data_IF_974991628535
#
_entry.id   IF_974991628535
#
_cell.length_a   1.000
_cell.length_b   1.000
_cell.length_c   1.000
_cell.angle_alpha   90.00
_cell.angle_beta   90.00
_cell.angle_gamma   90.00
#
_symmetry.space_group_name_H-M   'P 1'
#
loop_
_entity.id
_entity.type
_entity.pdbx_description
1 polymer ?
#
# COMPACT_ATOMS: atom_id res chain seq x y z
N UNK A 1 6.14 19.70 -35.46
CA UNK A 1 7.31 19.90 -34.00
C UNK A 1 6.25 20.63 -33.24
N UNK A 2 5.94 19.49 -32.44
CA UNK A 2 5.25 20.03 -30.89
C UNK A 2 6.51 20.83 -30.14
N UNK A 3 5.78 22.19 -29.96
CA UNK A 3 6.63 23.42 -29.13
C UNK A 3 7.44 22.84 -27.91
N UNK A 4 7.82 22.61 -27.00
CA UNK A 4 9.13 22.47 -26.48
C UNK A 4 8.13 23.36 -25.08
N UNK A 5 7.18 22.72 -24.63
CA UNK A 5 6.42 23.43 -23.73
C UNK A 5 7.60 22.99 -22.42
N UNK A 6 7.53 23.82 -21.32
CA UNK A 6 8.29 23.73 -20.40
C UNK A 6 7.10 23.53 -18.99
N UNK A 7 7.35 22.70 -18.03
CA UNK A 7 6.64 22.71 -17.40
C UNK A 7 6.90 22.97 -15.72
N UNK A 8 6.24 23.21 -14.90
CA UNK A 8 7.33 23.67 -13.66
C UNK A 8 6.77 22.71 -12.73
N UNK A 9 8.23 21.75 -12.08
CA UNK A 9 8.24 21.01 -10.87
C UNK A 9 9.11 21.09 -9.92
N UNK A 10 8.28 21.36 -8.74
CA UNK A 10 8.31 21.23 -7.19
C UNK A 10 8.78 19.73 -6.54
N UNK A 11 9.84 19.65 -6.17
CA UNK A 11 9.97 18.62 -5.34
C UNK A 11 10.79 19.12 -3.99
N UNK A 12 10.37 17.95 -3.34
CA UNK A 12 10.79 18.22 -1.97
C UNK A 12 11.80 17.67 -1.51
N UNK A 13 12.94 17.78 -1.25
CA UNK A 13 14.24 17.84 -1.18
C UNK A 13 14.99 17.63 0.06
N UNK A 14 15.80 16.86 0.61
CA UNK A 14 16.06 16.18 2.07
C UNK A 14 17.31 15.24 1.96
N UNK A 15 18.51 15.86 2.18
CA UNK A 15 19.63 15.17 2.54
C UNK A 15 19.85 15.21 4.22
N UNK A 16 19.46 14.07 5.28
CA UNK A 16 19.60 14.11 6.72
C UNK A 16 21.38 14.19 7.25
N UNK A 17 22.23 13.93 5.78
CA UNK A 17 23.63 14.39 6.36
C UNK A 17 23.85 15.72 5.85
N UNK A 18 23.17 16.82 5.30
CA UNK A 18 23.44 18.25 4.74
C UNK A 18 22.59 19.39 5.62
N UNK A 19 21.06 18.45 5.70
CA UNK A 19 19.72 19.74 5.38
C UNK A 19 19.24 19.29 7.31
N UNK A 20 18.79 20.77 7.32
CA UNK A 20 17.97 20.55 8.95
C UNK A 20 16.96 20.43 8.69
N UNK A 21 16.10 20.75 7.41
CA UNK A 21 14.31 20.79 7.49
C UNK A 21 14.35 20.32 5.75
N UNK A 22 13.11 19.39 5.43
CA UNK A 22 13.32 19.51 4.02
C UNK A 22 12.46 20.51 3.28
N UNK A 23 12.62 20.91 2.29
CA UNK A 23 12.80 22.60 1.45
C UNK A 23 12.63 22.29 -0.24
N UNK A 24 11.73 23.13 -0.62
CA UNK A 24 11.37 22.87 -1.73
C UNK A 24 12.06 23.39 -2.76
N UNK A 25 12.53 22.60 -3.42
CA UNK A 25 13.26 22.91 -4.79
C UNK A 25 12.16 22.72 -6.63
N UNK A 26 12.30 23.82 -7.32
CA UNK A 26 11.63 24.27 -8.41
C UNK A 26 13.15 24.03 -9.48
N UNK A 27 12.41 22.93 -10.83
CA UNK A 27 12.99 22.43 -11.93
C UNK A 27 11.63 23.06 -13.18
N UNK A 28 12.39 23.59 -14.35
CA UNK A 28 11.92 23.48 -15.50
C UNK A 28 12.02 22.21 -16.43
N UNK A 29 11.48 21.36 -16.60
CA UNK A 29 11.05 20.48 -17.41
C UNK A 29 10.78 20.35 -18.65
N UNK A 30 11.08 20.43 -19.44
CA UNK A 30 10.45 20.51 -21.10
C UNK A 30 9.83 19.00 -21.18
N UNK A 31 9.01 18.77 -21.98
CA UNK A 31 7.40 17.92 -21.91
C UNK A 31 6.67 17.90 -23.15
N UNK A 32 6.51 17.06 -23.35
CA UNK A 32 5.45 16.30 -24.36
C UNK A 32 4.23 15.51 -23.46
N UNK A 33 3.10 15.40 -24.14
CA UNK A 33 1.90 15.10 -24.04
C UNK A 33 1.94 13.78 -23.53
N UNK A 34 3.25 12.57 -23.66
CA UNK A 34 3.56 11.62 -23.19
C UNK A 34 3.97 11.08 -22.20
N UNK A 35 5.19 12.45 -22.01
CA UNK A 35 5.97 12.41 -20.16
C UNK A 35 5.17 12.56 -18.98
N UNK A 36 5.45 10.61 -18.35
CA UNK A 36 4.97 10.57 -17.00
C UNK A 36 6.16 11.46 -15.99
N UNK A 37 5.40 11.55 -14.58
CA UNK A 37 6.23 12.36 -13.79
C UNK A 37 7.36 11.34 -13.19
N UNK A 38 7.79 10.31 -13.70
CA UNK A 38 8.80 9.41 -13.59
C UNK A 38 9.85 9.76 -14.47
N UNK A 39 9.27 10.24 -15.85
CA UNK A 39 10.25 10.29 -16.89
C UNK A 39 10.88 11.96 -16.80
N UNK A 40 9.85 12.98 -15.71
CA UNK A 40 10.57 13.66 -15.29
C UNK A 40 11.49 14.05 -14.56
N UNK A 41 10.98 13.44 -13.35
CA UNK A 41 12.33 13.05 -12.56
C UNK A 41 13.70 12.33 -12.92
N UNK A 42 13.78 11.71 -14.35
CA UNK A 42 14.52 10.93 -14.68
C UNK A 42 15.51 12.31 -15.52
N UNK A 43 14.60 12.77 -16.10
CA UNK A 43 15.55 14.25 -17.10
C UNK A 43 15.70 14.74 -16.01
N UNK A 44 15.31 15.44 -14.70
CA UNK A 44 15.94 16.56 -13.79
C UNK A 44 17.37 15.71 -13.38
N UNK A 45 17.41 14.27 -12.71
CA UNK A 45 18.68 13.34 -12.53
C UNK A 45 19.32 13.82 -13.48
N UNK A 46 19.37 13.31 -14.42
CA UNK A 46 20.30 13.20 -16.18
C UNK A 46 20.96 14.32 -16.73
N UNK A 47 20.19 15.31 -15.98
CA UNK A 47 20.12 16.67 -16.96
C UNK A 47 20.46 17.97 -16.12
N UNK A 48 19.31 17.91 -14.99
CA UNK A 48 19.64 19.54 -14.21
C UNK A 48 20.39 18.99 -12.33
N UNK A 49 19.95 18.15 -11.96
CA UNK A 49 20.51 17.58 -10.91
C UNK A 49 20.41 16.29 -10.27
N UNK A 50 21.80 15.53 -10.65
CA UNK A 50 22.11 14.42 -10.55
C UNK A 50 22.24 13.89 -9.29
N UNK A 51 22.03 14.56 -8.27
CA UNK A 51 21.95 14.18 -6.36
C UNK A 51 20.45 13.66 -5.96
N UNK A 52 19.53 14.02 -6.90
CA UNK A 52 17.90 13.74 -7.13
C UNK A 52 17.80 12.53 -6.71
N UNK A 53 17.33 11.93 -5.15
CA UNK A 53 17.08 10.67 -5.36
C UNK A 53 15.77 10.15 -5.36
N UNK A 54 15.27 9.45 -5.94
CA UNK A 54 13.93 8.24 -5.83
C UNK A 54 14.19 6.91 -6.48
N UNK A 55 13.05 6.22 -6.16
CA UNK A 55 12.78 4.80 -6.49
C UNK A 55 11.75 4.66 -8.21
N UNK A 56 12.26 4.00 -8.69
CA UNK A 56 11.61 3.18 -9.89
C UNK A 56 12.09 2.00 -10.24
N UNK A 57 11.31 1.05 -11.14
CA UNK A 57 11.83 -0.38 -11.75
C UNK A 57 11.35 -0.27 -12.80
N UNK A 58 9.76 -0.76 -12.99
CA UNK A 58 9.36 -1.62 -14.23
C UNK A 58 8.57 -0.54 -15.18
N UNK A 59 8.48 0.87 -14.51
CA UNK A 59 7.90 2.13 -15.85
C UNK A 59 6.60 2.09 -16.72
N UNK A 60 6.11 0.84 -15.51
CA UNK A 60 4.62 0.62 -16.55
C UNK A 60 3.06 -0.33 -15.43
N UNK A 61 3.69 0.49 -13.74
CA UNK A 61 2.65 0.21 -13.08
C UNK A 61 2.49 -0.70 -12.72
N UNK A 62 3.46 -1.88 -12.36
CA UNK A 62 3.22 -2.83 -11.90
C UNK A 62 4.41 -3.45 -10.55
N UNK A 63 5.33 -2.91 -10.44
CA UNK A 63 6.32 -3.21 -9.16
C UNK A 63 5.90 -2.02 -8.08
N UNK A 64 4.84 -1.48 -7.93
CA UNK A 64 5.39 -0.23 -6.82
C UNK A 64 6.08 0.34 -6.15
N UNK A 65 7.22 0.48 -7.00
CA UNK A 65 8.39 1.14 -6.31
C UNK A 65 8.36 2.65 -6.39
N UNK A 66 7.69 3.03 -7.81
CA UNK A 66 8.17 4.32 -7.95
C UNK A 66 6.18 5.28 -7.27
N UNK A 67 5.97 4.71 -5.99
CA UNK A 67 5.04 5.70 -5.62
C UNK A 67 5.55 6.66 -4.61
N UNK A 68 5.11 7.66 -4.68
CA UNK A 68 5.19 9.19 -4.40
C UNK A 68 4.45 9.93 -4.33
N UNK A 69 4.01 11.11 -3.47
CA UNK A 69 3.21 11.92 -3.07
C UNK A 69 3.11 12.72 -5.06
N UNK A 70 1.96 13.32 -5.53
CA UNK A 70 1.76 13.91 -6.57
C UNK A 70 0.26 14.96 -6.37
N UNK A 71 0.83 16.27 -6.16
CA UNK A 71 -0.18 17.19 -5.61
C UNK A 71 -1.19 16.78 -4.34
N UNK A 72 -0.14 16.59 -3.57
CA UNK A 72 -1.02 15.88 -2.04
C UNK A 72 -1.80 14.41 -2.36
N UNK A 73 -1.45 14.21 -3.40
CA UNK A 73 -2.14 12.59 -3.56
C UNK A 73 -1.31 11.32 -3.93
N UNK A 74 -1.57 10.35 -3.05
CA UNK A 74 -0.58 9.16 -3.41
C UNK A 74 -0.81 8.80 -5.06
N UNK A 75 0.23 8.49 -5.53
CA UNK A 75 0.25 7.67 -7.13
C UNK A 75 1.38 7.33 -7.44
N UNK A 76 1.56 6.55 -8.57
CA UNK A 76 2.50 6.05 -9.24
C UNK A 76 2.75 6.31 -10.16
N UNK A 77 4.59 7.28 -10.01
CA UNK A 77 5.03 8.41 -10.84
C UNK A 77 5.40 7.82 -12.45
N UNK A 78 5.38 6.35 -12.47
CA UNK A 78 5.13 5.92 -14.10
C UNK A 78 3.88 5.85 -14.69
N UNK A 79 2.69 6.20 -14.01
CA UNK A 79 1.23 6.26 -14.21
C UNK A 79 0.75 7.62 -14.10
N UNK A 80 1.53 8.74 -13.62
CA UNK A 80 0.92 10.24 -13.60
C UNK A 80 1.85 10.84 -15.07
N UNK A 81 0.69 11.73 -15.76
CA UNK A 81 1.27 12.36 -17.01
C UNK A 81 1.43 13.93 -16.67
N UNK A 82 2.54 14.56 -17.21
CA UNK A 82 2.55 15.98 -16.46
C UNK A 82 1.54 16.89 -17.27
N UNK A 83 0.88 16.09 -18.50
CA UNK A 83 -0.32 16.62 -19.25
C UNK A 83 -1.69 16.76 -17.89
N UNK A 84 -1.54 16.17 -17.36
CA UNK A 84 -2.67 15.97 -16.05
C UNK A 84 -2.51 17.17 -15.22
N UNK A 85 -1.39 17.99 -15.16
CA UNK A 85 -1.23 18.93 -14.38
C UNK A 85 -0.57 20.11 -14.95
N UNK A 86 -1.34 21.03 -15.79
CA UNK A 86 -0.96 21.97 -16.48
C UNK A 86 -0.19 23.18 -15.64
N UNK A 87 -0.79 23.65 -14.47
CA UNK A 87 -0.43 24.53 -13.36
C UNK A 87 0.67 24.25 -12.79
N UNK A 88 1.35 23.23 -13.08
CA UNK A 88 2.20 22.30 -12.50
C UNK A 88 2.33 21.96 -11.61
N UNK A 89 3.43 20.78 -11.26
CA UNK A 89 3.15 19.72 -10.40
C UNK A 89 4.51 19.65 -9.04
N UNK A 90 3.41 19.38 -7.77
CA UNK A 90 4.57 19.29 -6.92
C UNK A 90 4.76 17.62 -6.69
N UNK A 91 5.52 17.25 -5.98
CA UNK A 91 6.53 16.13 -5.98
C UNK A 91 7.06 15.59 -4.33
N UNK A 92 6.08 14.91 -3.60
CA UNK A 92 6.78 14.70 -2.28
C UNK A 92 7.15 12.99 -1.91
N UNK A 93 8.04 12.89 -1.06
CA UNK A 93 7.66 11.76 -0.57
C UNK A 93 6.47 11.05 0.13
N UNK A 94 5.96 9.50 -0.22
CA UNK A 94 5.22 8.99 0.35
C UNK A 94 4.88 9.53 1.43
N UNK A 95 3.42 10.12 1.79
CA UNK A 95 3.06 10.78 3.53
C UNK A 95 3.08 9.50 4.49
N UNK A 96 3.55 9.57 5.96
CA UNK A 96 3.19 9.18 6.70
C UNK A 96 4.38 7.47 7.22
N UNK A 97 5.70 8.41 5.94
CA UNK A 97 6.76 7.32 5.90
C UNK A 97 7.61 8.13 6.87
N UNK A 98 9.07 7.41 7.47
CA UNK A 98 10.11 8.38 7.67
C UNK A 98 10.96 8.48 6.84
N UNK A 99 11.48 9.58 6.22
CA UNK A 99 12.45 10.29 4.65
C UNK A 99 13.67 9.69 4.76
N UNK A 100 14.46 8.96 4.01
CA UNK A 100 15.75 8.50 3.98
C UNK A 100 16.08 9.65 3.32
N UNK A 101 15.74 10.36 2.08
CA UNK A 101 16.61 11.38 1.45
C UNK A 101 15.99 11.73 0.24
N UNK A 102 15.12 12.64 -0.17
CA UNK A 102 14.57 13.08 -1.08
C UNK A 102 13.01 12.66 -1.33
N UNK A 103 12.71 12.28 -2.09
CA UNK A 103 11.55 10.99 -2.25
C UNK A 103 11.50 9.61 -1.99
N UNK A 104 12.67 9.27 -1.31
CA UNK A 104 13.05 7.54 -0.73
C UNK A 104 12.95 7.91 0.46
N UNK A 105 11.46 6.89 1.50
CA UNK A 105 11.38 6.53 2.42
C UNK A 105 11.70 5.66 3.14
N UNK A 106 11.81 5.10 4.18
CA UNK A 106 12.05 3.77 4.88
C UNK A 106 10.63 3.07 5.30
N UNK A 107 10.47 2.02 4.32
CA UNK A 107 9.11 1.01 4.00
C UNK A 107 9.77 -0.30 4.93
N UNK A 108 10.69 -0.39 6.04
CA UNK A 108 10.67 -1.18 6.71
C UNK A 108 9.51 -1.57 7.92
N UNK A 109 8.77 -0.26 8.74
CA UNK A 109 8.17 -0.51 9.11
C UNK A 109 6.01 -0.76 8.24
N UNK A 110 6.27 -1.06 7.07
CA UNK A 110 5.61 -1.46 6.18
C UNK A 110 6.07 -2.92 5.87
N UNK A 111 6.85 -3.53 5.63
CA UNK A 111 7.32 -4.86 5.54
C UNK A 111 7.07 -5.65 7.03
N UNK A 112 7.39 -4.57 7.63
CA UNK A 112 6.84 -5.66 9.32
C UNK A 112 5.40 -6.09 9.27
N UNK A 113 4.90 -5.22 8.77
CA UNK A 113 3.34 -5.08 8.97
C UNK A 113 3.25 -6.38 7.97
N UNK A 114 3.40 -6.21 6.78
CA UNK A 114 3.21 -7.08 5.95
C UNK A 114 3.30 -8.64 6.63
N UNK A 115 4.64 -8.43 6.96
CA UNK A 115 5.06 -10.26 7.44
C UNK A 115 4.30 -10.35 8.69
N UNK A 116 3.69 -9.94 9.53
CA UNK A 116 3.23 -9.99 10.68
C UNK A 116 2.26 -10.52 10.34
N UNK A 117 1.45 -10.39 9.77
CA UNK A 117 0.16 -11.40 8.71
C UNK A 117 0.60 -12.44 8.32
N UNK A 118 1.95 -13.14 8.11
CA UNK A 118 1.92 -14.43 7.23
C UNK A 118 1.32 -14.54 5.69
N UNK A 119 1.75 -13.47 4.98
CA UNK A 119 0.96 -13.30 3.46
C UNK A 119 1.61 -14.51 2.89
N UNK A 120 1.47 -15.71 2.83
CA UNK A 120 1.47 -16.65 2.40
C UNK A 120 0.21 -18.28 3.08
N UNK A 121 -0.03 -19.13 2.13
CA UNK A 121 -0.45 -20.18 2.73
C UNK A 121 0.08 -20.88 3.25
N UNK A 122 -0.24 -20.95 4.80
CA UNK A 122 -0.16 -22.01 5.73
C UNK A 122 -1.16 -23.16 5.54
N UNK A 123 -0.13 -24.03 5.58
CA UNK A 123 -1.11 -25.72 4.47
C UNK A 123 -1.39 -26.14 5.83
N UNK A 124 -2.21 -27.35 4.97
CA UNK A 124 -2.43 -28.18 5.69
C UNK A 124 -1.92 -28.87 5.74
N UNK A 125 -2.06 -30.53 6.80
CA UNK A 125 -1.31 -31.67 6.69
C UNK A 125 -0.81 -32.72 5.82
N UNK A 126 -1.08 -31.73 4.13
CA UNK A 126 -1.15 -32.25 2.93
C UNK A 126 0.39 -33.09 2.75
N UNK A 127 0.37 -34.78 2.21
CA UNK A 127 1.68 -35.10 1.40
C UNK A 127 1.66 -34.74 0.49
N UNK A 128 2.94 -35.07 -0.62
CA UNK A 128 3.30 -35.44 -1.61
C UNK A 128 2.06 -36.17 -2.38
N UNK A 129 2.27 -37.04 -1.74
CA UNK A 129 1.21 -38.21 -2.66
C UNK A 129 -0.18 -37.66 -2.62
N UNK A 130 -0.55 -36.50 -1.79
CA UNK A 130 -1.92 -35.91 -2.41
C UNK A 130 -2.11 -35.37 -3.36
N UNK A 131 -1.30 -35.03 -4.39
CA UNK A 131 -0.75 -34.36 -5.38
C UNK A 131 -1.27 -33.10 -5.30
N UNK A 132 -1.39 -32.23 -6.75
CA UNK A 132 -1.52 -30.89 -6.71
C UNK A 132 -2.61 -30.37 -5.51
N UNK A 133 -2.51 -29.21 -4.79
CA UNK A 133 -3.85 -28.41 -3.85
C UNK A 133 -4.40 -27.76 -5.44
N UNK A 134 -6.03 -28.03 -5.54
CA UNK A 134 -6.63 -27.98 -6.04
C UNK A 134 -7.80 -26.73 -5.65
N UNK A 135 -8.22 -25.46 -6.59
CA UNK A 135 -9.36 -24.90 -6.09
C UNK A 135 -10.12 -24.27 -7.13
N UNK A 136 -11.11 -24.41 -6.96
CA UNK A 136 -12.52 -24.32 -7.98
C UNK A 136 -12.44 -22.62 -8.43
N UNK A 137 -13.21 -22.59 -9.29
CA UNK A 137 -13.00 -21.05 -9.92
C UNK A 137 -13.68 -20.05 -8.78
N UNK A 138 -14.96 -20.43 -8.14
CA UNK A 138 -15.57 -19.90 -7.48
C UNK A 138 -15.01 -19.65 -5.97
N UNK A 139 -14.13 -20.68 -5.73
CA UNK A 139 -13.18 -20.42 -4.37
C UNK A 139 -12.10 -19.34 -4.78
N UNK A 140 -11.67 -19.49 -6.28
CA UNK A 140 -10.56 -18.32 -6.25
C UNK A 140 -11.55 -16.89 -6.42
N UNK A 141 -13.07 -16.96 -6.91
CA UNK A 141 -13.33 -15.82 -7.28
C UNK A 141 -13.41 -14.68 -5.94
N UNK A 142 -13.85 -15.26 -4.51
CA UNK A 142 -13.84 -15.13 -3.42
C UNK A 142 -12.59 -13.90 -2.75
N UNK A 143 -11.34 -14.10 -3.81
CA UNK A 143 -10.53 -13.34 -3.10
C UNK A 143 -9.15 -12.73 -3.92
N UNK A 144 -9.93 -13.38 -5.28
CA UNK A 144 -8.99 -12.79 -6.53
C UNK A 144 -8.96 -11.15 -6.88
N UNK A 145 -10.01 -10.56 -6.36
CA UNK A 145 -9.70 -8.80 -6.33
C UNK A 145 -8.36 -8.52 -5.50
N UNK A 146 -8.55 -8.95 -4.11
CA UNK A 146 -7.89 -9.17 -2.73
C UNK A 146 -6.31 -9.14 -3.26
N UNK A 147 -6.28 -9.94 -4.42
CA UNK A 147 -4.94 -10.66 -4.70
C UNK A 147 -4.10 -9.87 -5.36
N UNK A 148 -5.05 -8.67 -6.00
CA UNK A 148 -4.02 -7.64 -7.53
C UNK A 148 -3.17 -6.68 -6.37
N UNK A 149 -2.83 -6.75 -5.03
CA UNK A 149 -1.94 -5.95 -4.13
C UNK A 149 0.01 -6.24 -4.73
N UNK A 150 0.05 -5.18 -4.98
CA UNK A 150 1.53 -5.29 -5.51
C UNK A 150 2.32 -3.94 -4.22
N UNK A 151 1.79 -4.04 -3.06
CA UNK A 151 2.83 -3.35 -1.71
C UNK A 151 3.29 -2.30 -2.19
N UNK A 152 2.71 -1.19 -2.67
CA UNK A 152 3.08 -0.08 -3.58
C UNK A 152 3.14 0.96 -2.23
N UNK A 153 2.72 0.71 -0.82
CA UNK A 153 2.68 1.51 0.13
C UNK A 153 1.51 2.66 -0.04
N UNK A 154 0.75 3.18 -1.15
CA UNK A 154 -0.12 4.02 -1.45
C UNK A 154 -1.22 4.69 -0.75
N UNK A 155 -1.63 3.40 0.11
CA UNK A 155 -2.45 3.25 0.75
C UNK A 155 -2.06 3.86 2.10
N UNK A 156 -0.89 3.41 2.96
CA UNK A 156 -0.73 3.73 3.83
C UNK A 156 -0.46 5.36 4.02
N UNK A 157 -0.03 5.75 2.84
CA UNK A 157 0.47 7.44 2.69
C UNK A 157 -1.17 7.93 2.63
N UNK A 158 -1.83 7.42 1.82
CA UNK A 158 -3.45 8.39 2.12
C UNK A 158 -4.17 7.78 3.37
N UNK A 159 -3.81 7.03 4.42
CA UNK A 159 -4.49 6.79 5.57
C UNK A 159 -4.23 7.48 6.37
N UNK A 160 -5.39 8.49 6.86
CA UNK A 160 -4.96 9.27 8.06
C UNK A 160 -5.01 8.59 9.39
N UNK A 161 -5.61 7.12 9.65
CA UNK A 161 -5.45 6.55 11.05
C UNK A 161 -3.91 6.37 10.70
N UNK A 162 -3.22 5.61 9.82
CA UNK A 162 -1.93 5.22 9.74
C UNK A 162 -0.72 6.64 10.48
N UNK A 163 -1.28 7.57 9.62
CA UNK A 163 -0.39 8.93 9.79
C UNK A 163 -0.93 9.24 11.44
N UNK A 164 -1.64 9.07 12.15
CA UNK A 164 -2.40 9.07 13.57
C UNK A 164 -1.59 8.46 14.69
N UNK A 165 -1.92 6.91 14.20
CA UNK A 165 -0.99 5.77 14.91
C UNK A 165 -0.33 4.90 13.92
N UNK A 166 0.97 5.08 14.08
CA UNK A 166 1.96 4.36 13.73
C UNK A 166 2.37 2.97 14.05
N UNK A 167 1.25 2.12 14.70
CA UNK A 167 1.12 1.07 15.36
C UNK A 167 -0.11 -0.12 14.67
N UNK A 168 -0.83 0.95 13.57
CA UNK A 168 -1.61 0.50 13.08
C UNK A 168 -1.26 -0.21 12.23
N UNK A 169 -1.80 -1.67 11.79
CA UNK A 169 -1.36 -2.70 11.34
C UNK A 169 -1.28 -2.44 9.28
N UNK A 170 -2.53 -1.31 9.14
CA UNK A 170 -2.57 -0.39 7.83
C UNK A 170 -3.23 -1.01 6.59
N UNK A 171 -3.62 -0.66 5.89
CA UNK A 171 -4.45 -1.58 4.96
C UNK A 171 -4.10 -2.29 3.91
N UNK A 172 -3.35 -2.66 3.65
CA UNK A 172 -2.66 -3.30 2.76
C UNK A 172 -2.35 -4.77 3.55
N UNK A 173 -1.86 -5.00 4.52
CA UNK A 173 -1.89 -5.79 5.65
C UNK A 173 -3.32 -6.25 6.03
N UNK A 174 -4.09 -5.57 6.29
CA UNK A 174 -4.89 -6.21 6.35
C UNK A 174 -5.74 -7.06 5.27
N UNK A 175 -5.60 -6.19 4.35
CA UNK A 175 -6.04 -6.52 2.76
C UNK A 175 -5.70 -7.96 2.54
N UNK A 176 -4.26 -8.41 2.84
CA UNK A 176 -3.89 -9.77 2.39
C UNK A 176 -4.13 -10.08 3.37
N UNK A 177 -4.32 -10.60 4.57
CA UNK A 177 -4.96 -11.00 5.59
C UNK A 177 -6.08 -11.59 5.66
N UNK A 178 -7.01 -10.93 4.98
CA UNK A 178 -8.57 -10.73 4.14
C UNK A 178 -8.33 -11.95 3.14
N UNK A 179 -7.15 -11.48 2.29
CA UNK A 179 -7.08 -12.31 0.81
C UNK A 179 -6.85 -13.68 1.18
N UNK A 180 -5.74 -14.25 2.26
CA UNK A 180 -5.24 -15.82 3.06
C UNK A 180 -6.42 -15.87 3.29
N UNK A 181 -7.12 -15.44 4.65
CA UNK A 181 -8.73 -16.07 5.18
C UNK A 181 -9.53 -16.42 4.26
N UNK A 182 -9.45 -15.95 3.34
CA UNK A 182 -10.62 -16.32 1.85
C UNK A 182 -10.12 -17.37 1.32
N UNK A 183 -8.88 -18.08 1.17
CA UNK A 183 -7.84 -18.64 0.26
C UNK A 183 -8.45 -20.34 1.14
N UNK A 184 -9.44 -20.97 0.42
CA UNK A 184 -9.81 -22.70 0.62
C UNK A 184 -8.61 -23.57 1.10
N UNK A 185 -7.27 -22.98 0.81
CA UNK A 185 -6.14 -24.05 0.49
C UNK A 185 -5.20 -23.47 2.16
N UNK A 186 -6.06 -22.44 2.91
CA UNK A 186 -5.41 -22.03 4.24
C UNK A 186 -5.99 -22.45 5.31
N UNK A 187 -4.78 -22.57 6.52
CA UNK A 187 -5.39 -22.66 7.62
C UNK A 187 -5.17 -21.58 8.67
N UNK A 188 -3.94 -20.72 8.75
CA UNK A 188 -3.72 -20.26 9.32
C UNK A 188 -4.79 -18.88 9.79
N UNK A 189 -6.30 -18.58 9.26
CA UNK A 189 -7.04 -17.60 9.64
C UNK A 189 -7.23 -17.57 11.08
N UNK A 190 -7.16 -18.36 12.22
CA UNK A 190 -7.48 -18.12 13.60
C UNK A 190 -6.41 -17.38 14.09
N UNK A 191 -5.20 -17.82 13.53
CA UNK A 191 -3.88 -16.52 13.82
C UNK A 191 -3.80 -14.86 13.32
N UNK A 192 -4.60 -15.11 12.11
CA UNK A 192 -4.45 -13.61 11.47
C UNK A 192 -5.78 -12.76 12.35
N UNK A 193 -6.80 -13.55 12.50
CA UNK A 193 -7.73 -12.55 13.28
C UNK A 193 -7.31 -12.39 14.38
N UNK A 194 -6.68 -12.73 15.16
CA UNK A 194 -5.65 -12.29 16.16
C UNK A 194 -5.01 -10.97 16.10
N UNK A 195 -5.05 -11.06 15.26
CA UNK A 195 -4.07 -9.57 14.02
C UNK A 195 -5.55 -8.67 13.98
N UNK A 196 -6.30 -8.86 13.17
CA UNK A 196 -7.38 -8.15 12.84
C UNK A 196 -8.11 -7.52 14.16
N UNK A 197 -8.28 -8.35 15.02
CA UNK A 197 -9.24 -7.91 15.79
C UNK A 197 -8.51 -7.56 17.31
N UNK A 198 -7.20 -6.98 17.43
CA UNK A 198 -6.17 -6.75 18.18
C UNK A 198 -6.54 -5.00 17.87
N UNK A 199 -5.74 -3.86 18.88
CA UNK A 199 -5.84 -2.90 19.49
C UNK A 199 -5.82 -1.90 18.01
N UNK A 200 -4.55 -2.60 17.26
CA UNK A 200 -4.02 -1.65 16.34
C UNK A 200 -4.35 -2.57 14.48
N UNK A 201 -5.43 -3.13 14.88
CA UNK A 201 -5.79 -4.13 13.53
C UNK A 201 -6.75 -3.27 13.21
N UNK A 202 -8.14 -4.43 12.64
CA UNK A 202 -9.30 -3.57 12.05
C UNK A 202 -10.09 -2.95 12.92
N UNK A 203 -10.94 -3.45 14.05
CA UNK A 203 -11.20 -2.59 15.15
C UNK A 203 -10.73 -1.13 15.66
N UNK A 204 -10.15 -1.32 15.77
CA UNK A 204 -9.14 -0.56 16.88
C UNK A 204 -8.61 0.64 16.07
N UNK A 205 -8.05 0.51 14.49
CA UNK A 205 -7.15 1.07 13.86
C UNK A 205 -8.01 1.83 13.12
N UNK A 206 -9.23 1.18 12.54
CA UNK A 206 -9.55 1.66 10.96
C UNK A 206 -10.96 2.28 11.38
N UNK A 207 -10.96 3.13 11.12
CA UNK A 207 -12.29 4.31 10.96
C UNK A 207 -13.19 4.29 9.83
N UNK A 208 -12.72 3.49 8.34
CA UNK A 208 -13.22 3.53 7.69
C UNK A 208 -13.76 4.40 6.58
N UNK A 209 -12.67 5.55 6.56
CA UNK A 209 -12.65 6.59 5.47
C UNK A 209 -12.66 6.39 4.15
N UNK A 210 -11.70 5.72 3.28
CA UNK A 210 -12.14 4.53 2.55
C UNK A 210 -11.13 5.07 1.19
N UNK A 211 -10.11 6.18 1.66
CA UNK A 211 -8.98 6.71 0.72
C UNK A 211 -8.01 5.82 0.20
N UNK A 212 -8.07 4.28 1.33
CA UNK A 212 -6.91 3.40 0.55
C UNK A 212 -7.66 2.76 -0.37
N UNK A 213 -8.99 2.54 -0.79
CA UNK A 213 -9.61 2.10 -1.84
C UNK A 213 -9.25 2.52 -2.98
N UNK A 214 -9.93 4.77 -3.17
CA UNK A 214 -9.78 5.88 -4.06
C UNK A 214 -8.54 5.54 -4.59
N UNK A 215 -7.04 5.50 -3.89
CA UNK A 215 -5.48 5.76 -4.68
C UNK A 215 -5.07 4.62 -5.02
N UNK A 216 -5.86 3.35 -4.52
CA UNK A 216 -5.31 2.06 -5.16
C UNK A 216 -5.10 1.88 -6.76
N UNK A 217 -3.66 2.02 -7.39
CA UNK A 217 -3.49 1.65 -8.59
C UNK A 217 -4.05 0.63 -9.38
N UNK A 218 -4.73 -0.42 -8.56
CA UNK A 218 -4.48 -1.73 -9.01
C UNK A 218 -6.61 -2.32 -8.65
N UNK A 219 -7.10 -1.07 -7.79
CA UNK A 219 -8.42 -1.32 -7.53
C UNK A 219 -8.90 -2.41 -6.90
N UNK A 220 -7.85 -2.79 -5.68
CA UNK A 220 -7.53 -4.35 -4.95
C UNK A 220 -8.91 -3.73 -3.90
N UNK A 221 -9.50 -2.44 -3.70
CA UNK A 221 -10.15 -1.93 -2.58
C UNK A 221 -10.13 -3.07 -1.54
N UNK A 222 -8.94 -1.59 -0.98
CA UNK A 222 -8.59 -2.38 0.89
C UNK A 222 -9.74 -2.12 1.32
N UNK A 223 -10.53 -1.18 1.64
CA UNK A 223 -11.73 -0.57 2.81
C UNK A 223 -12.57 -1.51 2.40
N UNK A 224 -12.81 -2.25 1.31
CA UNK A 224 -14.15 -3.62 1.35
C UNK A 224 -13.25 -4.70 1.80
N UNK A 225 -11.64 -4.85 1.99
CA UNK A 225 -11.05 -6.12 2.42
C UNK A 225 -11.51 -5.65 4.01
N UNK A 226 -10.88 -4.74 4.24
CA UNK A 226 -10.94 -4.43 5.97
C UNK A 226 -12.27 -4.54 6.35
N UNK A 227 -13.60 -3.86 6.00
CA UNK A 227 -14.78 -3.89 6.38
C UNK A 227 -15.38 -5.64 6.06
N UNK A 228 -15.09 -6.57 5.02
CA UNK A 228 -15.53 -7.64 5.22
C UNK A 228 -14.39 -8.85 6.69
N UNK A 229 -13.54 -8.46 6.58
CA UNK A 229 -13.08 -8.66 7.58
C UNK A 229 -13.55 -8.17 8.94
N UNK A 230 -13.83 -7.09 9.57
CA UNK A 230 -14.64 -7.00 10.60
C UNK A 230 -15.89 -7.68 10.82
N UNK A 231 -16.88 -7.82 9.55
CA UNK A 231 -18.17 -8.51 9.52
C UNK A 231 -17.54 -10.22 9.80
N UNK A 232 -16.89 -10.73 9.32
CA UNK A 232 -16.62 -11.98 9.37
C UNK A 232 -16.11 -12.33 11.20
N UNK A 233 -15.07 -11.80 11.53
CA UNK A 233 -14.66 -11.43 13.03
C UNK A 233 -15.74 -11.17 13.80
N UNK A 234 -17.21 -10.63 13.39
CA UNK A 234 -18.05 -10.35 14.82
C UNK A 234 -18.79 -11.88 14.67
N UNK A 235 -19.47 -12.06 13.11
CA UNK A 235 -19.80 -13.62 13.43
C UNK A 235 -19.21 -14.68 14.14
N UNK A 236 -17.93 -14.89 13.91
CA UNK A 236 -16.98 -15.65 15.02
C UNK A 236 -17.41 -15.43 16.48
N UNK A 237 -17.18 -14.21 16.46
CA UNK A 237 -17.37 -14.23 17.88
C UNK A 237 -19.16 -14.81 18.60
N UNK A 238 -19.94 -14.09 17.28
CA UNK A 238 -21.21 -14.61 18.01
C UNK A 238 -21.50 -15.69 17.81
N UNK A 239 -20.61 -16.80 16.82
CA UNK A 239 -20.85 -18.12 17.24
C UNK A 239 -19.98 -19.18 18.42
N UNK A 240 -18.79 -18.21 18.62
CA UNK A 240 -17.93 -18.66 20.01
C UNK A 240 -18.95 -18.40 21.12
N UNK A 241 -20.29 -17.33 21.19
CA UNK A 241 -20.79 -17.24 22.49
C UNK A 241 -22.22 -18.49 22.17
N UNK A 242 -22.17 -18.77 21.09
CA UNK A 242 -23.20 -19.70 21.13
C UNK A 242 -22.92 -21.44 20.98
N UNK A 243 -21.74 -21.67 21.26
CA UNK A 243 -20.95 -22.97 22.02
C UNK A 243 -21.25 -23.19 23.21
N UNK A 244 -21.69 -24.66 23.43
CA UNK A 244 -21.76 -25.28 25.06
C UNK A 244 -21.16 -24.64 25.91
N UNK A 245 -19.74 -24.45 25.25
CA UNK A 245 -18.63 -24.54 26.13
C UNK A 245 -18.42 -22.80 26.85
N UNK A 246 -19.11 -21.95 26.46
CA UNK A 246 -19.74 -19.91 26.55
C UNK A 246 -18.31 -19.71 27.07
N UNK A 247 -17.24 -19.79 26.71
CA UNK A 247 -16.37 -18.59 26.96
C UNK A 247 -15.88 -17.93 25.36
N UNK A 248 -16.02 -16.58 25.24
CA UNK A 248 -15.15 -16.05 24.51
C UNK A 248 -13.86 -16.10 24.58
N UNK A 249 -12.77 -16.94 23.77
CA UNK A 249 -11.20 -16.94 24.18
C UNK A 249 -10.76 -14.87 24.24
N UNK A 250 -10.56 -15.23 26.13
CA UNK A 250 -9.46 -13.72 26.02
C UNK A 250 -8.73 -13.80 24.82
N UNK A 251 -8.84 -12.33 23.74
CA UNK A 251 -7.69 -12.18 23.23
C UNK A 251 -6.58 -11.36 24.31
N UNK A 252 -6.08 -12.21 24.66
CA UNK A 252 -4.56 -11.46 25.22
C UNK A 252 -3.95 -11.08 24.17
N UNK A 253 -3.95 -9.23 24.78
CA UNK A 253 -3.15 -8.12 24.12
C UNK A 253 -1.72 -8.47 23.99
#
# INVERSE_FOLDING_TARGET
>A
MSANRIQKVDILRYDPEKDAEPYKQTFEVPFDETMSVLDALGYIKDHLDKDLSYRWSCRMAICGSCGIMVNNVPKLACKSFLRDYPDGVTIEPLANFPIEKDLIVDMTPFIERLEAIKPYIIGNDRKPEDGTNLQTPEQMAKYKQFAGCINCGLCYAACPQFGLNPEFIGPAALTLAHRYNLDSRDNGKDERMKLINGENGAWGGCTFVGYCSEVCPKNVDPAAAVNQGKVESSMDFVIAMLKPDGSPKKVEA
#
